data_IF_989462705469
#
_entry.id   IF_989462705469
#
_cell.length_a   1.000
_cell.length_b   1.000
_cell.length_c   1.000
_cell.angle_alpha   90.00
_cell.angle_beta   90.00
_cell.angle_gamma   90.00
#
_symmetry.space_group_name_H-M   'P 1'
#
loop_
_entity.id
_entity.type
_entity.pdbx_description
1 polymer ?
#
# COMPACT_ATOMS: atom_id res chain seq x y z
N UNK A 1 -32.53 3.85 -15.98
CA UNK A 1 -31.47 4.37 -14.94
C UNK A 1 -30.58 3.72 -14.79
N UNK A 2 -29.10 4.16 -15.87
CA UNK A 2 -28.24 3.61 -15.46
C UNK A 2 -27.06 3.79 -14.35
N UNK A 3 -26.98 2.84 -13.56
CA UNK A 3 -26.58 2.99 -12.39
C UNK A 3 -24.82 3.54 -12.69
N UNK A 4 -24.46 5.13 -12.55
CA UNK A 4 -23.17 5.48 -12.43
C UNK A 4 -22.45 4.12 -11.97
N UNK A 5 -21.03 3.87 -12.74
CA UNK A 5 -20.55 3.06 -11.98
C UNK A 5 -19.74 3.71 -10.35
N UNK A 6 -19.98 2.89 -9.52
CA UNK A 6 -19.90 3.33 -8.42
C UNK A 6 -18.40 3.64 -8.49
N UNK A 7 -17.38 5.08 -8.19
CA UNK A 7 -16.25 4.76 -8.45
C UNK A 7 -15.59 4.69 -7.07
N UNK A 8 -14.94 3.32 -7.03
CA UNK A 8 -14.24 2.65 -6.10
C UNK A 8 -13.38 3.81 -5.66
N UNK A 9 -13.58 4.02 -4.18
CA UNK A 9 -12.35 4.51 -3.61
C UNK A 9 -11.01 4.30 -3.63
N UNK A 10 -10.04 5.40 -3.96
CA UNK A 10 -8.56 4.96 -3.23
C UNK A 10 -8.56 4.16 -2.07
N UNK A 11 -7.55 2.87 -2.25
CA UNK A 11 -6.82 2.52 -0.47
C UNK A 11 -5.99 1.87 -0.77
N UNK A 12 -5.05 2.79 -0.20
CA UNK A 12 -3.65 2.36 0.01
C UNK A 12 -3.64 0.94 1.38
N UNK A 13 -2.76 0.15 0.86
CA UNK A 13 -2.59 -1.09 1.85
C UNK A 13 -1.14 -1.42 2.47
N UNK A 14 -0.87 -0.90 3.68
CA UNK A 14 -0.06 -1.57 4.84
C UNK A 14 -0.21 -2.32 5.21
N UNK A 15 1.21 -2.90 5.90
CA UNK A 15 1.33 -4.05 6.62
C UNK A 15 2.09 -4.40 7.16
N UNK A 16 2.67 -4.99 8.30
CA UNK A 16 3.92 -5.93 8.92
C UNK A 16 4.27 -6.46 8.07
N UNK A 17 5.47 -5.72 7.12
CA UNK A 17 6.17 -6.46 6.03
C UNK A 17 7.42 -7.46 6.84
N UNK A 18 7.50 -8.63 5.95
CA UNK A 18 8.01 -9.43 6.66
C UNK A 18 9.83 -8.99 6.13
N UNK A 19 9.96 -8.68 4.77
CA UNK A 19 11.46 -8.26 4.16
C UNK A 19 11.86 -9.22 3.04
N UNK A 20 10.87 -10.51 3.26
CA UNK A 20 11.07 -11.44 2.34
C UNK A 20 10.73 -11.19 1.54
N UNK A 21 10.84 -11.01 0.24
CA UNK A 21 10.33 -9.96 -1.44
C UNK A 21 8.92 -11.18 -1.63
N UNK A 22 9.26 -12.20 -1.65
CA UNK A 22 8.19 -13.47 -2.47
C UNK A 22 7.17 -13.94 -1.29
N UNK A 23 7.73 -13.83 0.25
CA UNK A 23 6.58 -14.11 0.85
C UNK A 23 5.63 -12.12 0.99
N UNK A 24 6.00 -11.64 0.79
CA UNK A 24 5.62 -10.12 0.87
C UNK A 24 4.96 -9.98 -0.11
N UNK A 25 5.24 -10.29 -1.47
CA UNK A 25 4.46 -9.97 -3.08
C UNK A 25 3.11 -10.43 -2.60
N UNK A 26 3.38 -12.43 -2.23
CA UNK A 26 2.32 -13.08 -2.08
C UNK A 26 1.27 -12.30 -1.34
N UNK A 27 1.42 -11.94 -0.19
CA UNK A 27 0.53 -11.35 0.89
C UNK A 27 -0.17 -9.89 0.15
N UNK A 28 0.98 -9.32 -0.11
CA UNK A 28 -0.11 -8.36 -0.60
C UNK A 28 -0.59 -8.63 -1.89
N UNK A 29 -0.12 -9.17 -2.54
CA UNK A 29 -1.61 -9.18 -4.10
C UNK A 29 -2.78 -10.48 -3.68
N UNK A 30 -2.40 -11.09 -2.57
CA UNK A 30 -3.79 -11.34 -1.83
C UNK A 30 -4.15 -10.25 -0.97
N UNK A 31 -3.71 -9.10 -0.16
CA UNK A 31 -4.80 -8.24 0.45
C UNK A 31 -5.23 -7.18 -0.37
N UNK A 32 -4.68 -7.28 -1.69
CA UNK A 32 -4.91 -6.28 -2.85
C UNK A 32 -6.22 -6.95 -3.01
N UNK A 33 -6.35 -7.94 -3.61
CA UNK A 33 -7.34 -9.27 -3.84
C UNK A 33 -8.99 -8.52 -2.85
N UNK A 34 -7.95 -9.34 -1.67
CA UNK A 34 -9.61 -8.32 -0.52
C UNK A 34 -10.39 -7.05 -0.88
N UNK A 35 -9.05 -6.33 -1.14
CA UNK A 35 -9.55 -4.98 -1.21
C UNK A 35 -10.76 -4.61 -2.32
N UNK A 36 -10.03 -5.32 -2.90
CA UNK A 36 -10.88 -4.78 -4.95
C UNK A 36 -12.29 -5.37 -4.51
N UNK A 37 -12.36 -6.89 -3.87
CA UNK A 37 -13.72 -7.57 -3.26
C UNK A 37 -14.45 -6.68 -2.39
N UNK A 38 -14.08 -5.94 -1.18
CA UNK A 38 -14.41 -5.03 -0.60
C UNK A 38 -15.13 -3.66 -1.13
N UNK A 39 -14.92 -3.40 -2.49
CA UNK A 39 -15.14 -2.38 -3.38
C UNK A 39 -14.52 -1.07 -3.36
N UNK A 40 -12.99 -0.80 -3.02
CA UNK A 40 -11.73 -0.68 -2.97
C UNK A 40 -11.02 -0.85 -4.47
N UNK A 41 -10.53 0.55 -4.70
CA UNK A 41 -9.22 0.31 -5.33
C UNK A 41 -8.05 0.16 -4.93
N UNK A 42 -7.13 -0.81 -4.66
CA UNK A 42 -6.24 -0.61 -3.98
C UNK A 42 -4.82 -0.27 -4.79
N UNK A 43 -3.94 0.30 -3.60
CA UNK A 43 -2.59 0.72 -4.01
C UNK A 43 -1.77 0.26 -3.00
N UNK A 44 -0.84 -0.88 -3.51
CA UNK A 44 -0.07 -1.63 -2.51
C UNK A 44 1.54 -1.06 -2.98
N UNK A 45 2.18 0.01 -2.84
CA UNK A 45 3.52 0.42 -3.15
C UNK A 45 4.35 -0.75 -3.56
N UNK A 46 4.67 -1.76 -2.37
CA UNK A 46 5.48 -3.06 -2.27
C UNK A 46 5.41 -3.68 -3.37
N UNK A 47 4.03 -3.63 -3.87
CA UNK A 47 4.08 -4.82 -5.46
C UNK A 47 4.25 -3.88 -7.25
N UNK A 48 5.08 -3.13 -6.62
CA UNK A 48 5.45 -1.93 -8.45
C UNK A 48 6.50 -1.42 -7.62
N UNK A 49 6.95 -0.65 -6.88
CA UNK A 49 8.34 -0.15 -6.29
C UNK A 49 9.39 -0.96 -6.62
N UNK A 50 9.78 -2.07 -5.66
CA UNK A 50 10.67 -2.70 -5.84
C UNK A 50 10.92 -3.25 -7.14
N UNK A 51 9.89 -3.02 -8.33
CA UNK A 51 10.49 -3.34 -9.66
C UNK A 51 11.64 -2.49 -10.15
N UNK A 52 11.65 -1.52 -10.09
CA UNK A 52 12.22 -0.22 -10.57
C UNK A 52 12.73 0.78 -9.64
N UNK A 53 12.79 0.35 -7.92
CA UNK A 53 13.76 1.11 -7.36
C UNK A 53 14.33 0.41 -6.53
N UNK A 54 15.67 -0.02 -6.28
CA UNK A 54 16.84 -0.19 -5.71
C UNK A 54 17.18 0.19 -4.28
N UNK A 55 16.03 -0.53 -3.10
CA UNK A 55 16.62 0.04 -1.79
C UNK A 55 17.94 0.20 -0.76
N UNK A 56 19.00 -0.28 -1.66
CA UNK A 56 20.14 -0.16 -1.18
C UNK A 56 20.59 1.02 -1.96
N UNK A 57 20.12 1.37 -2.45
CA UNK A 57 20.99 2.92 -3.33
C UNK A 57 20.35 4.40 -2.47
N UNK A 58 20.54 4.83 -1.39
CA UNK A 58 20.30 5.89 -0.36
C UNK A 58 19.03 6.46 -1.21
N UNK A 59 19.56 7.13 -2.11
CA UNK A 59 18.85 8.03 -3.08
C UNK A 59 17.43 7.39 -3.46
N UNK A 60 17.32 6.51 -3.72
CA UNK A 60 16.37 5.47 -4.43
C UNK A 60 15.38 5.20 -3.21
N UNK A 61 15.99 4.59 -2.05
CA UNK A 61 15.63 4.46 -0.85
C UNK A 61 14.45 5.72 -0.77
N UNK A 62 15.28 6.58 -0.89
CA UNK A 62 14.59 8.25 -0.29
C UNK A 62 13.34 8.14 -0.72
N UNK A 63 13.44 8.50 -2.58
CA UNK A 63 12.74 8.53 -3.54
C UNK A 63 11.56 7.43 -2.79
N UNK A 64 11.44 6.28 -2.55
CA UNK A 64 10.23 5.11 -2.32
C UNK A 64 9.69 5.33 -1.39
N UNK A 65 10.20 6.03 -0.24
CA UNK A 65 9.43 6.40 1.12
C UNK A 65 8.51 7.54 -0.01
N UNK A 66 9.00 8.99 -0.23
CA UNK A 66 8.40 10.11 -0.59
C UNK A 66 7.67 9.57 -1.69
N UNK A 67 7.61 9.00 -2.40
CA UNK A 67 6.63 8.22 -3.55
C UNK A 67 5.57 7.36 -2.68
N UNK A 68 5.75 6.82 -1.77
CA UNK A 68 4.97 5.85 -0.99
C UNK A 68 3.57 7.03 -0.10
N UNK A 69 4.66 7.79 -0.12
CA UNK A 69 3.57 9.25 1.16
C UNK A 69 2.86 10.02 0.32
N UNK A 70 3.54 10.08 -0.71
CA UNK A 70 2.41 10.78 -1.91
C UNK A 70 0.97 9.80 -1.95
N UNK A 71 1.59 8.93 -1.95
CA UNK A 71 0.35 7.81 -2.32
C UNK A 71 -0.66 7.69 -1.73
N UNK A 72 -0.43 7.50 -0.19
CA UNK A 72 -1.38 7.07 0.90
C UNK A 72 -1.70 8.74 1.05
N UNK A 73 -1.17 9.95 0.92
CA UNK A 73 -2.01 11.38 1.12
C UNK A 73 -2.90 11.03 -0.09
N UNK A 74 -2.70 10.54 -1.11
CA UNK A 74 -3.85 10.80 -2.37
C UNK A 74 -4.88 9.35 -2.05
N UNK A 75 -4.90 8.51 -1.17
CA UNK A 75 -5.46 7.29 -0.92
C UNK A 75 -6.83 8.42 -0.14
N UNK A 76 -8.19 8.03 -0.63
CA UNK A 76 -9.12 8.17 0.55
C UNK A 76 -9.49 7.02 1.95
N UNK A 77 -8.29 5.85 2.16
CA UNK A 77 -8.55 4.98 2.76
C UNK A 77 -6.92 4.84 3.13
N UNK A 78 -6.43 4.67 4.27
CA UNK A 78 -5.61 3.45 4.74
C UNK A 78 -6.33 1.99 5.36
N UNK A 79 -5.97 0.74 4.71
CA UNK A 79 -6.31 -0.37 5.02
C UNK A 79 -5.18 -0.81 5.77
N UNK A 80 -5.06 -1.07 7.00
CA UNK A 80 -3.99 -2.34 7.74
C UNK A 80 -4.57 -3.27 7.77
N UNK A 81 -2.83 -4.17 7.02
CA UNK A 81 -3.81 -5.64 6.47
C UNK A 81 -2.50 -6.48 8.11
N UNK A 82 -3.59 -7.72 8.59
CA UNK A 82 -2.76 -8.61 9.35
C UNK A 82 -2.75 -7.91 11.05
N UNK A 83 -2.54 -8.67 11.99
CA UNK A 83 -2.44 -8.48 13.28
C UNK A 83 -1.34 -7.73 13.83
N UNK A 84 -0.21 -7.42 13.71
CA UNK A 84 0.52 -6.69 13.45
C UNK A 84 0.89 -5.13 13.35
N UNK A 85 1.44 -4.56 14.04
CA UNK A 85 1.54 -2.64 13.81
C UNK A 85 3.14 -2.38 14.12
N UNK A 86 3.82 -2.45 13.23
CA UNK A 86 5.12 -2.06 13.56
C UNK A 86 5.51 -0.54 13.36
N UNK A 87 6.63 -0.10 13.13
CA UNK A 87 6.55 1.49 13.11
C UNK A 87 6.49 1.48 11.83
N UNK A 88 6.93 1.17 10.55
CA UNK A 88 6.11 1.71 9.53
C UNK A 88 4.64 1.66 9.60
N UNK A 89 4.13 0.71 9.53
CA UNK A 89 2.41 1.03 9.79
C UNK A 89 2.22 2.14 10.62
N UNK A 90 2.74 2.45 11.88
CA UNK A 90 2.46 3.64 12.19
C UNK A 90 3.07 4.69 11.83
N UNK A 91 4.04 4.77 11.20
CA UNK A 91 3.98 5.92 10.50
C UNK A 91 3.11 6.01 9.37
N UNK A 92 3.01 5.23 8.54
CA UNK A 92 1.59 4.92 7.46
C UNK A 92 0.69 5.94 8.44
N UNK A 93 -0.06 4.87 9.39
CA UNK A 93 -1.33 5.32 10.14
C UNK A 93 -0.50 7.28 10.65
N UNK A 94 0.01 7.48 11.17
CA UNK A 94 0.14 9.09 11.44
C UNK A 94 0.21 9.64 10.21
N UNK A 95 0.60 9.21 8.89
CA UNK A 95 0.58 10.07 8.30
C UNK A 95 -1.06 10.26 7.51
N UNK A 96 -1.96 9.11 7.38
CA UNK A 96 -3.36 9.48 6.83
C UNK A 96 -4.09 10.22 8.47
N UNK A 97 -3.76 10.37 9.41
CA UNK A 97 -4.56 10.92 10.05
C UNK A 97 -3.74 12.76 10.37
#
# INVERSE_FOLDING_TARGET
MEAQPMKRPLAYLTAAWSGEPDVDMELAAHYCRLAYEAGFSPICPLLYLPLFLNDSVPEEHKAGIDMRRDMLRRSHTLIVCGSVVDEDVKNDIAVAG
#
